data_IF_151459208291
#
_entry.id   IF_151459208291
#
_cell.length_a   1.000
_cell.length_b   1.000
_cell.length_c   1.000
_cell.angle_alpha   90.00
_cell.angle_beta   90.00
_cell.angle_gamma   90.00
#
_symmetry.space_group_name_H-M   'P 1'
#
loop_
_entity.id
_entity.type
_entity.pdbx_description
1 polymer ?
#
# COMPACT_ATOMS: atom_id res chain seq x y z
N UNK A 1 3.27 -21.61 -6.71
CA UNK A 1 3.31 -20.52 -7.36
C UNK A 1 3.29 -19.37 -5.78
N UNK A 2 2.37 -19.93 -4.69
CA UNK A 2 2.53 -18.88 -3.78
C UNK A 2 3.60 -18.37 -2.92
N UNK A 3 4.76 -19.50 -3.04
CA UNK A 3 6.18 -19.58 -2.26
C UNK A 3 7.18 -18.52 -3.17
N UNK A 4 6.49 -18.00 -4.47
CA UNK A 4 7.75 -17.28 -5.32
C UNK A 4 6.91 -16.29 -4.85
N UNK A 5 5.89 -15.90 -4.91
CA UNK A 5 5.20 -14.57 -5.15
C UNK A 5 5.60 -13.80 -3.41
N UNK A 6 5.49 -14.96 -2.27
CA UNK A 6 5.99 -14.08 -1.29
C UNK A 6 7.57 -13.67 -1.32
N UNK A 7 8.35 -14.24 -1.95
CA UNK A 7 9.35 -13.91 -2.11
C UNK A 7 9.69 -12.68 -2.68
N UNK A 8 9.52 -12.62 -4.06
CA UNK A 8 8.68 -11.15 -4.55
C UNK A 8 8.58 -9.85 -3.57
N UNK A 9 7.69 -10.30 -2.88
CA UNK A 9 6.98 -9.28 -1.83
C UNK A 9 8.12 -8.82 -1.06
N UNK A 10 8.88 -10.13 -0.35
CA UNK A 10 9.90 -9.75 1.02
C UNK A 10 10.73 -9.00 0.34
N UNK A 11 11.41 -8.99 -1.15
CA UNK A 11 12.60 -8.21 -1.93
C UNK A 11 11.95 -7.26 -1.86
N UNK A 12 10.60 -6.62 -2.50
CA UNK A 12 10.08 -5.58 -2.31
C UNK A 12 9.61 -4.48 -1.34
N UNK A 13 9.67 -5.36 -0.36
CA UNK A 13 9.54 -4.16 0.38
C UNK A 13 11.05 -3.93 1.34
N UNK A 14 12.04 -4.56 1.05
CA UNK A 14 13.37 -4.01 0.91
C UNK A 14 13.82 -3.08 0.33
N UNK A 15 13.46 -3.32 -1.23
CA UNK A 15 13.68 -2.35 -1.68
C UNK A 15 12.94 -0.81 -1.55
N UNK A 16 11.25 -0.88 -1.17
CA UNK A 16 10.68 0.06 -0.64
C UNK A 16 11.40 0.82 0.66
N UNK A 17 11.84 -0.02 1.55
CA UNK A 17 12.58 0.44 2.50
C UNK A 17 13.82 1.46 2.68
N UNK A 18 14.30 1.30 1.57
CA UNK A 18 15.46 2.55 1.27
C UNK A 18 15.27 3.74 1.04
N UNK A 19 13.68 3.87 0.69
CA UNK A 19 13.21 5.01 0.28
C UNK A 19 12.01 5.96 1.46
N UNK A 20 12.21 5.20 2.91
CA UNK A 20 11.61 5.54 3.91
C UNK A 20 11.93 7.16 4.11
N UNK A 21 10.77 8.05 4.92
CA UNK A 21 11.02 9.21 5.05
C UNK A 21 11.16 8.44 7.03
N UNK A 22 12.11 8.73 7.70
CA UNK A 22 12.54 8.28 9.27
C UNK A 22 12.44 9.47 9.89
N UNK A 23 12.81 10.89 9.25
CA UNK A 23 13.00 12.01 9.79
C UNK A 23 11.59 12.89 10.49
N UNK A 24 10.68 12.16 10.74
CA UNK A 24 9.00 12.42 11.57
C UNK A 24 9.00 12.66 12.66
N UNK A 25 8.21 13.41 13.63
CA UNK A 25 8.08 12.82 14.51
C UNK A 25 7.31 11.62 15.12
N UNK A 26 6.55 11.12 13.61
CA UNK A 26 5.42 9.79 13.97
C UNK A 26 5.47 8.90 12.93
N UNK A 27 6.63 8.42 12.54
CA UNK A 27 7.02 8.07 10.87
C UNK A 27 5.28 7.35 10.42
N UNK A 28 4.87 6.21 11.72
CA UNK A 28 3.62 5.42 11.40
C UNK A 28 2.52 5.41 10.86
N UNK A 29 2.09 6.94 11.57
CA UNK A 29 1.09 7.55 11.08
C UNK A 29 0.86 8.29 10.02
N UNK A 30 2.19 8.65 9.50
CA UNK A 30 2.48 9.14 8.28
C UNK A 30 1.96 8.31 7.41
N UNK A 31 2.62 7.04 7.29
CA UNK A 31 2.44 5.85 6.34
C UNK A 31 1.25 5.44 6.41
N UNK A 32 0.34 5.58 7.75
CA UNK A 32 -1.22 5.30 7.91
C UNK A 32 -2.20 6.11 7.41
N UNK A 33 -1.32 7.43 7.49
CA UNK A 33 -2.60 8.45 6.40
C UNK A 33 -2.19 8.18 5.12
N UNK A 34 -1.01 7.93 4.62
CA UNK A 34 -0.92 8.10 3.40
C UNK A 34 -1.13 6.70 2.60
N UNK A 35 -1.25 5.64 3.31
CA UNK A 35 -2.27 4.54 2.73
C UNK A 35 -3.65 4.63 1.77
N UNK A 36 -4.33 5.51 3.19
CA UNK A 36 -5.76 6.32 3.21
C UNK A 36 -6.00 7.25 1.79
N UNK A 37 -4.94 8.16 1.38
CA UNK A 37 -5.05 8.68 0.18
C UNK A 37 -4.69 7.88 -0.76
N UNK A 38 -3.83 7.08 -0.99
CA UNK A 38 -3.62 6.24 -2.54
C UNK A 38 -4.52 5.08 -2.85
N UNK A 39 -5.40 4.60 -1.87
CA UNK A 39 -7.04 4.19 -1.66
C UNK A 39 -7.66 4.75 -2.24
N UNK A 40 -7.76 5.79 -2.07
CA UNK A 40 -9.20 7.40 -2.21
C UNK A 40 -8.83 7.57 -4.14
N UNK A 41 -7.67 7.15 -4.33
CA UNK A 41 -6.76 7.14 -5.69
C UNK A 41 -7.19 5.85 -6.87
N UNK A 42 -6.92 4.71 -5.90
CA UNK A 42 -7.37 3.94 -6.69
C UNK A 42 -8.99 3.25 -6.81
N UNK A 43 -9.78 4.16 -6.05
CA UNK A 43 -11.20 4.08 -5.76
C UNK A 43 -11.59 5.46 -6.98
N UNK A 44 -10.56 6.22 -7.45
CA UNK A 44 -11.17 7.32 -7.89
C UNK A 44 -10.97 7.17 -9.51
N UNK A 45 -9.92 6.22 -9.67
CA UNK A 45 -9.73 5.59 -11.34
C UNK A 45 -10.90 4.11 -11.05
N UNK A 46 -11.22 3.52 -10.55
CA UNK A 46 -11.80 2.62 -10.67
C UNK A 46 -13.75 3.35 -10.83
N UNK A 47 -13.77 4.35 -9.89
CA UNK A 47 -15.14 5.21 -10.04
C UNK A 47 -15.15 5.88 -11.84
N UNK A 48 -14.29 6.33 -12.23
CA UNK A 48 -14.26 7.05 -13.63
C UNK A 48 -13.93 6.16 -14.70
N UNK A 49 -13.58 4.81 -14.44
CA UNK A 49 -13.64 4.14 -15.47
C UNK A 49 -15.50 3.45 -15.36
N UNK A 50 -15.89 3.11 -14.32
CA UNK A 50 -17.30 2.80 -14.56
C UNK A 50 -18.71 4.11 -14.80
N UNK A 51 -18.12 5.13 -14.61
CA UNK A 51 -19.52 6.00 -14.31
C UNK A 51 -19.12 7.06 -15.45
N UNK A 52 -17.27 7.27 -16.26
CA UNK A 52 -17.09 8.28 -17.02
C UNK A 52 -16.39 7.12 -18.02
N UNK A 53 -16.40 6.43 -18.50
CA UNK A 53 -15.84 5.99 -19.83
C UNK A 53 -14.27 6.08 -19.59
N UNK A 54 -13.79 6.24 -18.53
CA UNK A 54 -12.30 6.49 -19.06
C UNK A 54 -11.83 4.80 -18.91
N UNK A 55 -10.53 4.67 -19.29
CA UNK A 55 -9.48 3.28 -19.10
C UNK A 55 -8.94 3.39 -17.82
N UNK A 56 -8.19 1.92 -17.61
CA UNK A 56 -7.53 1.68 -16.07
C UNK A 56 -6.36 1.84 -16.25
N UNK A 57 -5.64 2.95 -17.07
CA UNK A 57 -3.95 2.95 -17.17
C UNK A 57 -3.38 3.51 -16.21
N UNK A 58 -4.16 4.29 -15.09
CA UNK A 58 -3.22 4.54 -14.26
C UNK A 58 -3.68 3.93 -13.18
N UNK A 59 -4.73 2.26 -13.01
CA UNK A 59 -4.86 1.85 -12.24
C UNK A 59 -3.14 1.04 -11.50
N UNK A 60 -2.38 0.59 -12.25
CA UNK A 60 -1.38 0.04 -11.38
C UNK A 60 -0.20 0.85 -11.09
N UNK A 61 -0.38 2.21 -11.42
CA UNK A 61 0.58 3.64 -10.77
C UNK A 61 0.19 3.69 -9.64
N UNK A 62 -1.80 3.58 -9.23
CA UNK A 62 -1.84 3.92 -7.92
C UNK A 62 -1.77 2.77 -6.94
N UNK A 63 -2.26 1.63 -7.70
CA UNK A 63 -1.77 0.35 -6.60
C UNK A 63 -0.26 0.22 -6.32
N UNK A 64 0.11 0.58 -7.28
CA UNK A 64 1.92 0.26 -6.75
C UNK A 64 2.33 1.26 -5.65
N UNK A 65 1.65 2.89 -5.43
CA UNK A 65 1.64 4.01 -4.04
C UNK A 65 1.12 3.03 -3.18
N UNK A 66 -0.15 2.52 -2.75
CA UNK A 66 -0.75 1.65 -1.78
C UNK A 66 0.25 1.05 -1.72
N UNK A 67 0.80 -0.30 -2.71
CA UNK A 67 1.94 -0.97 -1.85
C UNK A 67 3.15 -0.46 -1.43
N UNK A 68 3.60 0.35 -1.82
CA UNK A 68 5.16 1.49 -0.98
C UNK A 68 4.15 1.11 -0.05
N UNK A 69 3.74 1.86 0.82
CA UNK A 69 2.94 2.28 1.72
C UNK A 69 2.55 1.03 2.76
N UNK A 70 2.18 -0.01 2.51
CA UNK A 70 2.02 -1.01 2.58
C UNK A 70 3.57 -1.68 3.45
N UNK A 71 4.29 -1.53 2.07
CA UNK A 71 5.76 -1.98 3.21
C UNK A 71 6.33 -1.06 4.16
N UNK A 72 5.85 0.39 3.77
CA UNK A 72 6.33 1.18 4.77
C UNK A 72 5.87 1.17 6.00
N UNK A 73 4.65 0.84 6.22
CA UNK A 73 3.98 0.19 7.34
C UNK A 73 4.30 -1.10 7.84
N UNK A 74 4.86 -2.17 7.29
CA UNK A 74 5.23 -3.11 7.86
C UNK A 74 6.60 -2.67 8.35
N UNK A 75 7.33 -2.40 7.11
CA UNK A 75 8.82 -1.66 7.74
C UNK A 75 9.02 -0.97 9.40
N UNK A 76 8.14 0.18 9.45
CA UNK A 76 8.19 0.92 10.72
C UNK A 76 7.17 0.77 11.97
N UNK A 77 6.23 -0.33 11.51
CA UNK A 77 5.49 -1.06 12.91
C UNK A 77 6.43 -2.01 13.26
N UNK A 78 7.27 -2.89 12.66
CA UNK A 78 8.05 -3.87 12.52
C UNK A 78 7.23 -5.09 12.92
N UNK A 79 6.04 -4.82 12.18
CA UNK A 79 4.58 -6.33 11.94
C UNK A 79 5.11 -6.79 10.92
N UNK A 80 6.61 -7.19 10.75
CA UNK A 80 6.93 -8.55 9.83
C UNK A 80 7.01 -8.27 8.32
N UNK A 81 6.86 -9.47 7.15
CA UNK A 81 6.86 -9.28 5.78
C UNK A 81 5.76 -9.40 5.30
N UNK A 82 6.09 -8.50 4.20
CA UNK A 82 4.61 -8.47 3.11
C UNK A 82 4.23 -10.38 2.76
N UNK A 83 5.75 -11.03 2.41
CA UNK A 83 5.02 -12.22 2.42
C UNK A 83 4.58 -13.14 3.01
N UNK A 84 5.07 -12.96 4.62
CA UNK A 84 4.38 -13.31 5.27
C UNK A 84 3.18 -12.92 5.89
N UNK A 85 2.81 -11.98 5.74
CA UNK A 85 1.22 -10.97 5.47
C UNK A 85 0.38 -11.63 3.84
N UNK A 86 0.55 -11.66 3.34
CA UNK A 86 0.32 -12.01 2.01
C UNK A 86 -0.54 -13.55 2.44
N UNK A 87 0.20 -14.27 3.19
CA UNK A 87 -0.59 -15.94 3.53
C UNK A 87 -1.74 -15.74 4.59
N UNK A 88 -1.69 -14.69 5.60
CA UNK A 88 -2.36 -14.66 6.38
C UNK A 88 -4.27 -14.68 5.50
N UNK A 89 -3.89 -14.02 4.36
CA UNK A 89 -5.01 -13.79 3.64
C UNK A 89 -5.60 -14.59 2.32
N UNK A 90 -5.10 -16.00 3.09
CA UNK A 90 -6.10 -17.13 2.74
C UNK A 90 -7.66 -17.23 2.58
N UNK A 91 -7.79 -15.99 2.28
CA UNK A 91 -9.59 -15.94 1.81
C UNK A 91 -9.98 -15.99 1.04
N UNK A 92 -11.58 -16.64 0.87
CA UNK A 92 -12.35 -17.35 -0.44
C UNK A 92 -12.82 -15.98 -1.08
N UNK A 93 -13.17 -15.97 -2.39
CA UNK A 93 -13.85 -14.71 -3.27
C UNK A 93 -15.03 -14.51 -2.31
N UNK A 94 -16.07 -15.08 -1.86
CA UNK A 94 -17.10 -15.03 -0.95
C UNK A 94 -16.69 -14.21 0.01
N UNK A 95 -16.03 -14.05 1.02
CA UNK A 95 -15.03 -13.49 2.05
C UNK A 95 -14.45 -12.02 1.24
N UNK A 96 -14.10 -11.89 0.34
CA UNK A 96 -14.03 -10.56 -0.13
C UNK A 96 -14.94 -9.58 -0.31
N UNK A 97 -16.31 -10.25 -0.23
CA UNK A 97 -17.52 -9.17 -0.41
C UNK A 97 -17.94 -8.65 0.97
N UNK A 98 -17.81 -9.91 1.60
CA UNK A 98 -17.79 -9.37 3.58
C UNK A 98 -16.56 -8.09 3.49
N UNK A 99 -15.88 -8.94 3.14
CA UNK A 99 -14.17 -7.68 3.44
C UNK A 99 -14.46 -6.17 2.94
N UNK A 100 -14.70 -6.38 1.41
CA UNK A 100 -15.26 -4.89 1.01
C UNK A 100 -16.00 -3.87 1.54
N UNK A 101 -17.14 -5.09 2.16
CA UNK A 101 -17.95 -4.43 2.87
C UNK A 101 -17.24 -4.17 4.38
N UNK A 102 -16.50 -4.76 5.19
CA UNK A 102 -15.30 -4.65 6.20
C UNK A 102 -14.64 -3.58 6.01
N UNK A 103 -14.00 -3.41 4.83
CA UNK A 103 -12.80 -2.37 4.04
C UNK A 103 -13.55 -1.28 4.05
N UNK A 104 -14.83 -0.99 3.47
CA UNK A 104 -15.81 0.08 3.48
C UNK A 104 -16.39 0.87 4.57
N UNK A 105 -16.64 0.24 5.88
CA UNK A 105 -16.72 0.15 6.99
C UNK A 105 -15.52 0.67 7.75
N UNK A 106 -14.74 -0.05 7.05
CA UNK A 106 -12.83 0.68 8.05
C UNK A 106 -12.32 1.46 7.25
N UNK A 107 -12.41 2.10 6.24
CA UNK A 107 -12.51 3.00 5.37
C UNK A 107 -12.90 4.17 6.20
N UNK A 108 -14.16 4.01 6.08
CA UNK A 108 -15.46 4.87 6.87
C UNK A 108 -15.32 4.57 8.49
N UNK A 109 -14.45 4.04 9.05
CA UNK A 109 -14.20 3.72 10.42
C UNK A 109 -13.11 4.62 10.62
N UNK A 110 -13.39 6.22 11.05
CA UNK A 110 -12.53 6.53 11.84
C UNK A 110 -11.77 5.38 12.72
N UNK A 111 -12.35 4.28 13.34
CA UNK A 111 -11.65 3.68 14.30
C UNK A 111 -10.43 3.16 14.31
N UNK A 112 -10.22 2.99 12.97
CA UNK A 112 -8.16 2.38 12.75
C UNK A 112 -7.68 3.84 13.09
N UNK A 113 -8.02 5.25 12.78
CA UNK A 113 -7.55 6.15 13.81
C UNK A 113 -7.58 5.95 15.17
N UNK A 114 -8.40 5.43 15.90
CA UNK A 114 -8.84 5.57 17.05
C UNK A 114 -8.05 4.22 17.90
N UNK A 115 -7.76 3.41 17.10
CA UNK A 115 -7.14 2.11 17.96
C UNK A 115 -5.36 2.41 17.73
N UNK A 116 -5.18 3.37 16.83
CA UNK A 116 -4.00 3.73 17.02
C UNK A 116 -3.46 4.92 18.50
N UNK A 117 -4.79 5.57 19.12
CA UNK A 117 -4.36 6.33 20.28
C UNK A 117 -4.95 5.87 21.49
N UNK A 118 -5.37 4.93 21.70
CA UNK A 118 -5.85 4.21 22.73
C UNK A 118 -5.54 2.68 22.99
N UNK A 119 -4.88 2.10 24.19
CA UNK A 119 -4.57 0.79 24.54
C UNK A 119 -5.58 0.01 24.45
N UNK A 120 -5.96 -1.10 23.73
CA UNK A 120 -6.77 -2.10 23.53
C UNK A 120 -6.01 -3.16 24.00
N UNK A 121 -6.79 -4.07 25.01
CA UNK A 121 -5.57 -5.49 25.04
C UNK A 121 -5.57 -6.35 24.42
N UNK A 122 -3.51 -6.70 24.42
CA UNK A 122 -3.32 -7.82 23.63
C UNK A 122 -3.86 -8.14 21.70
N UNK A 123 -2.54 -8.00 21.19
CA UNK A 123 -2.21 -8.44 19.70
C UNK A 123 -2.17 -7.81 18.64
N UNK A 124 -1.30 -6.26 18.88
CA UNK A 124 -1.04 -4.88 18.04
C UNK A 124 -0.99 -5.57 16.60
N UNK A 125 0.29 -6.60 16.70
CA UNK A 125 1.17 -7.07 15.36
C UNK A 125 0.21 -7.85 14.41
N UNK A 126 -0.66 -8.72 15.11
CA UNK A 126 -1.53 -9.63 14.68
C UNK A 126 -2.98 -9.43 13.36
N UNK A 127 -3.18 -8.00 14.04
CA UNK A 127 -4.36 -7.25 13.26
C UNK A 127 -3.80 -6.32 12.26
N UNK A 128 -2.29 -5.91 12.74
CA UNK A 128 -1.99 -5.02 11.27
C UNK A 128 -1.45 -5.95 10.09
N UNK A 129 -0.98 -7.13 10.85
CA UNK A 129 -0.57 -8.21 9.37
C UNK A 129 -1.82 -8.71 8.49
N UNK A 130 -2.58 -8.55 9.24
CA UNK A 130 -4.12 -9.17 8.57
C UNK A 130 -4.52 -8.51 7.58
N UNK A 131 -4.57 -7.03 8.08
CA UNK A 131 -4.93 -6.17 7.34
C UNK A 131 -4.12 -5.54 6.38
N UNK A 132 -2.81 -5.88 6.73
CA UNK A 132 -1.76 -5.61 5.33
C UNK A 132 -2.12 -6.89 4.31
N UNK A 133 -2.02 -7.80 4.97
CA UNK A 133 -2.35 -8.90 3.87
C UNK A 133 -3.43 -9.21 3.75
N UNK A 134 -4.70 -8.37 3.69
CA UNK A 134 -5.94 -8.30 2.78
C UNK A 134 -5.80 -7.43 1.96
N UNK A 135 -5.29 -6.11 2.03
CA UNK A 135 -4.96 -4.92 1.06
C UNK A 135 -4.25 -5.80 -0.11
N UNK A 136 -3.26 -6.15 0.22
CA UNK A 136 -2.18 -6.84 -0.70
C UNK A 136 -3.55 -7.72 -2.12
N UNK A 137 -4.16 -8.48 -1.09
CA UNK A 137 -5.00 -9.19 -1.98
C UNK A 137 -5.98 -9.01 -2.58
N UNK A 138 -6.47 -7.83 -1.74
CA UNK A 138 -7.54 -6.52 -2.82
C UNK A 138 -7.10 -5.95 -4.21
N UNK A 139 -5.58 -5.63 -3.70
CA UNK A 139 -5.00 -4.65 -4.68
C UNK A 139 -4.95 -5.67 -5.88
N UNK A 140 -4.04 -6.65 -5.88
CA UNK A 140 -3.73 -7.89 -6.19
C UNK A 140 -4.96 -8.41 -7.30
N UNK A 141 -6.38 -8.66 -6.86
CA UNK A 141 -6.82 -8.88 -7.64
C UNK A 141 -7.69 -7.94 -8.16
N UNK A 142 -7.60 -6.63 -8.26
CA UNK A 142 -8.10 -5.31 -8.87
C UNK A 142 -6.88 -5.19 -10.28
N UNK A 143 -5.92 -5.43 -10.09
CA UNK A 143 -4.62 -5.77 -11.25
C UNK A 143 -5.03 -6.77 -12.47
N UNK A 144 -5.86 -7.94 -11.52
CA UNK A 144 -5.95 -8.87 -12.62
C UNK A 144 -7.45 -8.90 -12.94
N UNK A 145 -8.50 -8.29 -12.50
CA UNK A 145 -9.73 -8.23 -13.01
C UNK A 145 -9.49 -6.77 -13.99
N UNK A 146 -8.74 -6.08 -14.07
CA UNK A 146 -8.19 -5.21 -14.74
C UNK A 146 -7.75 -5.65 -15.89
N UNK A 147 -7.08 -6.53 -15.88
CA UNK A 147 -5.99 -7.53 -17.27
C UNK A 147 -4.73 -7.30 -17.22
N UNK A 148 -4.53 -6.56 -15.66
CA UNK A 148 -2.91 -6.52 -15.19
C UNK A 148 -2.10 -7.41 -14.52
N UNK A 149 -0.84 -7.51 -14.68
CA UNK A 149 -0.15 -8.34 -13.65
C UNK A 149 0.57 -7.67 -12.38
N UNK A 150 0.04 -8.24 -11.42
CA UNK A 150 0.16 -7.48 -9.78
C UNK A 150 1.60 -7.50 -9.70
N UNK A 151 2.25 -8.64 -9.92
CA UNK A 151 4.13 -8.74 -10.01
C UNK A 151 4.51 -7.81 -10.61
N UNK A 152 4.17 -7.28 -11.50
CA UNK A 152 4.91 -6.14 -13.07
C UNK A 152 4.53 -5.19 -12.33
N UNK A 153 3.27 -4.42 -11.38
CA UNK A 153 3.28 -3.54 -10.70
C UNK A 153 4.01 -3.01 -9.96
N UNK A 154 4.74 -4.21 -8.88
CA UNK A 154 5.83 -4.44 -7.96
C UNK A 154 6.69 -3.84 -8.54
N UNK A 155 7.14 -4.33 -9.39
CA UNK A 155 8.33 -3.81 -10.29
C UNK A 155 8.53 -2.75 -10.69
N UNK A 156 7.66 -2.32 -11.75
CA UNK A 156 7.45 -1.05 -12.39
C UNK A 156 7.65 0.22 -11.30
N UNK A 157 6.92 -0.36 -9.76
CA UNK A 157 6.96 0.90 -8.81
C UNK A 157 8.58 0.56 -8.05
N UNK A 158 9.19 -0.73 -8.06
CA UNK A 158 10.64 -0.05 -7.56
C UNK A 158 11.45 0.48 -8.73
N UNK A 159 11.27 0.51 -9.91
CA UNK A 159 11.99 1.13 -10.82
C UNK A 159 11.48 2.65 -10.71
N UNK A 160 10.15 2.86 -10.35
CA UNK A 160 10.08 4.41 -10.36
C UNK A 160 10.57 4.89 -8.71
N UNK A 161 10.61 3.88 -7.84
CA UNK A 161 11.53 4.13 -6.62
C UNK A 161 13.06 4.37 -6.54
N UNK A 162 13.56 3.78 -7.59
CA UNK A 162 15.16 4.35 -7.64
C UNK A 162 15.52 5.00 -8.53
N UNK A 163 14.82 6.23 -9.50
CA UNK A 163 14.65 6.83 -10.08
C UNK A 163 14.23 8.14 -9.16
N UNK A 164 13.76 7.95 -8.19
CA UNK A 164 13.21 8.92 -7.40
C UNK A 164 14.52 9.25 -6.27
N UNK A 165 14.88 8.12 -5.88
CA UNK A 165 15.66 8.00 -4.82
C UNK A 165 16.76 7.44 -5.18
N UNK A 166 17.83 7.56 -6.27
CA UNK A 166 18.95 6.86 -6.34
C UNK A 166 19.80 6.39 -5.16
N UNK A 167 20.31 7.38 -4.28
CA UNK A 167 21.16 7.39 -2.90
C UNK A 167 20.43 6.92 -1.80
N UNK A 168 18.77 6.52 -2.19
CA UNK A 168 17.85 6.52 -1.03
C UNK A 168 17.32 8.17 -0.37
N UNK A 169 16.35 7.90 0.41
CA UNK A 169 16.20 8.68 0.98
C UNK A 169 16.78 10.08 1.89
N UNK A 170 16.14 11.53 1.16
CA UNK A 170 16.49 12.34 1.50
C UNK A 170 15.85 13.78 1.44
N UNK A 171 15.80 14.31 2.95
CA UNK A 171 14.18 14.98 3.24
C UNK A 171 14.85 16.38 1.81
N UNK A 172 16.25 17.09 1.73
CA UNK A 172 16.50 17.38 0.41
C UNK A 172 15.96 17.36 -0.61
N UNK A 173 16.16 16.19 -1.05
CA UNK A 173 15.87 15.84 -2.64
C UNK A 173 14.44 15.53 -2.31
N UNK A 174 13.50 15.11 -1.50
CA UNK A 174 12.13 15.07 -1.43
C UNK A 174 11.24 16.70 -1.71
N UNK A 175 12.03 17.78 -0.83
CA UNK A 175 11.21 19.22 -1.04
C UNK A 175 11.77 19.46 -1.62
N UNK A 176 12.91 19.29 -3.05
CA UNK A 176 13.40 19.91 -4.21
C UNK A 176 12.18 19.64 -5.65
N UNK A 177 11.36 18.31 -4.99
CA UNK A 177 10.53 17.53 -6.38
C UNK A 177 9.37 18.42 -6.14
N UNK A 178 8.47 18.31 -4.78
CA UNK A 178 7.41 18.69 -4.18
C UNK A 178 7.60 20.50 -5.10
N UNK A 179 8.31 20.96 -5.20
CA UNK A 179 8.56 22.78 -5.14
C UNK A 179 8.73 22.77 -6.76
N UNK A 180 8.59 21.25 -7.37
CA UNK A 180 8.96 21.87 -9.07
C UNK A 180 7.99 21.07 -10.02
N UNK A 181 6.76 20.86 -9.20
CA UNK A 181 5.29 20.63 -9.47
C UNK A 181 5.22 19.34 -10.22
N UNK A 182 6.36 18.50 -10.04
CA UNK A 182 6.03 17.04 -10.98
C UNK A 182 5.54 16.33 -10.26
N UNK A 183 3.91 15.85 -10.60
CA UNK A 183 2.43 14.79 -10.15
C UNK A 183 3.16 13.46 -9.64
N UNK A 184 4.67 13.39 -9.81
CA UNK A 184 4.82 12.08 -8.93
C UNK A 184 5.75 12.70 -7.83
N UNK A 185 5.95 14.14 -7.04
CA UNK A 185 6.38 14.57 -5.91
C UNK A 185 5.65 13.79 -4.53
N UNK A 186 4.79 13.06 -4.70
CA UNK A 186 3.97 12.36 -3.29
C UNK A 186 4.54 10.88 -3.37
N UNK A 187 5.38 10.91 -1.93
CA UNK A 187 5.34 9.60 -1.59
C UNK A 187 5.51 10.52 -0.01
#
# INVERSE_FOLDING_TARGET
>A
MDNAVRKILNQYQKDAARTLNRDTENPLNNYLLGIMGEVGEVIDVIKKHLYHGHDLAKLPEEVGDCCWYLAAICTTAECGDLGGCWRLSSCRQRDLEALALDAWTGVNNIRLCFHCVLPGPAGRGDTLRTAVGYLLRVLSAMCEAAGGDFLRVLDANVEKLWRRYPEAFSAAASRGRATSGDPSASL
#
